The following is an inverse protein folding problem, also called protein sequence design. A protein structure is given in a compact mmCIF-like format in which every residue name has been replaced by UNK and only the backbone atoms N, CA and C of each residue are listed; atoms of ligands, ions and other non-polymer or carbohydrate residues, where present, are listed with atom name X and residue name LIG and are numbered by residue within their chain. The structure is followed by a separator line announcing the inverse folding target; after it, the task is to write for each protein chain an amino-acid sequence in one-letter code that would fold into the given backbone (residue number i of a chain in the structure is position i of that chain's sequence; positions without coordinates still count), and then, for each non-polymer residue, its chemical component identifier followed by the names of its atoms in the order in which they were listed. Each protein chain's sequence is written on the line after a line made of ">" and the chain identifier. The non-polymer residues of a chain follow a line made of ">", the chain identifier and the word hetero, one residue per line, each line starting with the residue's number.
data_IF_392773223051
#
_entry.id   IF_392773223051
#
_cell.length_a   1.000
_cell.length_b   1.000
_cell.length_c   1.000
_cell.angle_alpha   90.00
_cell.angle_beta   90.00
_cell.angle_gamma   90.00
#
_symmetry.space_group_name_H-M   'P 1'
#
loop_
_entity.id
_entity.type
_entity.pdbx_description
1 polymer ?
#
# COMPACT_ATOMS: atom_id res chain seq x y z
N UNK A 1 -54.75 -30.84 -22.14
CA UNK A 1 -53.42 -31.45 -21.96
C UNK A 1 -52.66 -30.17 -22.30
N UNK A 2 -52.01 -29.23 -21.29
CA UNK A 2 -50.53 -29.30 -21.05
C UNK A 2 -49.43 -29.30 -21.99
N UNK A 3 -48.91 -28.05 -22.45
CA UNK A 3 -47.31 -27.73 -22.20
C UNK A 3 -47.18 -26.56 -22.11
N UNK A 4 -46.58 -26.41 -20.70
CA UNK A 4 -46.18 -24.99 -20.50
C UNK A 4 -44.57 -25.26 -20.99
N UNK A 5 -44.15 -23.95 -21.95
CA UNK A 5 -42.50 -24.35 -21.98
C UNK A 5 -42.20 -22.51 -21.01
N UNK A 6 -41.25 -23.40 -20.03
CA UNK A 6 -40.54 -22.44 -19.32
C UNK A 6 -39.89 -21.29 -19.55
N UNK A 7 -40.07 -20.25 -19.12
CA UNK A 7 -38.89 -19.21 -19.17
C UNK A 7 -38.23 -19.08 -18.04
N UNK A 8 -37.11 -20.13 -18.40
CA UNK A 8 -36.15 -20.35 -17.33
C UNK A 8 -35.05 -18.74 -17.32
N UNK A 9 -35.47 -18.13 -16.78
CA UNK A 9 -34.39 -16.68 -16.35
C UNK A 9 -33.45 -17.53 -15.35
N UNK A 10 -32.25 -17.00 -16.12
CA UNK A 10 -30.54 -17.50 -15.75
C UNK A 10 -30.23 -16.45 -15.11
N UNK A 11 -31.00 -15.39 -14.42
CA UNK A 11 -29.42 -15.65 -12.69
C UNK A 11 -28.34 -15.15 -13.31
N UNK A 12 -28.13 -13.84 -12.47
CA UNK A 12 -27.21 -13.23 -12.23
C UNK A 12 -25.76 -13.48 -13.12
N UNK A 13 -25.98 -12.18 -14.26
CA UNK A 13 -24.80 -11.20 -13.81
C UNK A 13 -25.15 -9.64 -13.17
N UNK A 14 -24.76 -10.19 -11.48
CA UNK A 14 -24.52 -9.25 -10.80
C UNK A 14 -23.61 -8.70 -11.40
N UNK A 15 -23.78 -7.38 -11.82
CA UNK A 15 -22.80 -6.25 -11.68
C UNK A 15 -21.54 -6.54 -11.37
N UNK A 16 -20.69 -6.41 -12.77
CA UNK A 16 -19.54 -5.98 -12.67
C UNK A 16 -19.59 -4.31 -12.60
N UNK A 17 -20.00 -4.10 -11.26
CA UNK A 17 -19.93 -2.34 -11.14
C UNK A 17 -18.55 -1.49 -10.95
N UNK A 18 -17.61 -1.26 -11.76
CA UNK A 18 -16.32 -0.79 -12.21
C UNK A 18 -16.15 0.54 -11.05
N UNK A 19 -17.18 0.46 -9.78
CA UNK A 19 -17.06 1.54 -9.09
C UNK A 19 -16.42 1.00 -7.50
N UNK A 20 -16.59 -0.31 -7.61
CA UNK A 20 -15.88 -0.66 -6.91
C UNK A 20 -14.07 -0.73 -6.22
N UNK A 21 -13.57 -0.48 -7.61
CA UNK A 21 -12.42 -0.64 -7.71
C UNK A 21 -11.78 0.79 -7.03
N UNK A 22 -12.06 1.71 -7.98
CA UNK A 22 -11.91 3.41 -7.29
C UNK A 22 -12.06 3.18 -5.80
N UNK A 23 -12.70 2.89 -4.85
CA UNK A 23 -13.23 3.47 -3.64
C UNK A 23 -11.81 2.83 -2.67
N UNK A 24 -11.57 1.72 -3.17
CA UNK A 24 -10.49 0.76 -2.85
C UNK A 24 -9.21 1.36 -2.82
N UNK A 25 -8.55 1.95 -3.88
CA UNK A 25 -7.46 3.16 -4.06
C UNK A 25 -7.64 4.41 -3.38
N UNK A 26 -8.78 4.84 -3.60
CA UNK A 26 -9.01 6.07 -2.99
C UNK A 26 -8.88 6.18 -1.70
N UNK A 27 -8.59 5.22 -0.80
CA UNK A 27 -8.37 4.90 0.58
C UNK A 27 -7.12 5.36 1.05
N UNK A 28 -5.98 5.35 -0.01
CA UNK A 28 -4.37 5.51 0.53
C UNK A 28 -3.79 6.86 -0.48
N UNK A 29 -4.69 7.10 -1.90
CA UNK A 29 -4.38 8.36 -2.52
C UNK A 29 -4.55 9.72 -1.84
N UNK A 30 -4.35 10.57 -1.45
CA UNK A 30 -5.30 11.68 -0.86
C UNK A 30 -4.58 12.33 -1.91
N UNK A 31 -5.76 13.20 -2.44
CA UNK A 31 -6.07 14.53 -3.06
C UNK A 31 -4.78 15.17 -3.48
N UNK A 32 -4.47 15.51 -1.99
CA UNK A 32 -3.27 16.25 -1.79
C UNK A 32 -2.22 16.25 -1.80
N UNK A 33 -1.39 14.60 -2.02
CA UNK A 33 -0.67 14.12 -2.52
C UNK A 33 0.13 14.33 -4.00
N UNK A 34 1.72 14.68 -4.04
CA UNK A 34 2.11 14.70 -5.18
C UNK A 34 1.90 13.43 -6.26
N UNK A 35 2.38 13.55 -7.73
CA UNK A 35 1.60 12.56 -8.34
C UNK A 35 3.16 11.27 -8.58
N UNK A 36 4.17 12.22 -8.14
CA UNK A 36 5.30 10.98 -7.75
C UNK A 36 5.25 10.07 -6.11
N UNK A 37 4.85 10.36 -5.38
CA UNK A 37 3.97 9.46 -4.55
C UNK A 37 3.04 8.57 -4.71
N UNK A 38 1.97 8.95 -5.65
CA UNK A 38 1.45 7.67 -6.35
C UNK A 38 1.63 7.00 -7.37
N UNK A 39 2.85 7.41 -7.75
CA UNK A 39 3.54 6.66 -9.13
C UNK A 39 4.70 5.86 -7.67
N UNK A 40 5.24 6.40 -6.97
CA UNK A 40 6.04 5.28 -5.89
C UNK A 40 4.94 4.34 -5.28
N UNK A 41 4.16 4.64 -4.71
CA UNK A 41 2.65 3.58 -4.33
C UNK A 41 2.54 2.23 -5.08
N UNK A 42 2.32 3.21 -6.58
CA UNK A 42 2.17 2.08 -7.75
C UNK A 42 3.10 1.33 -7.74
N UNK A 43 4.74 1.29 -7.71
CA UNK A 43 5.29 0.45 -7.42
C UNK A 43 5.71 -0.20 -6.86
N UNK A 44 5.45 0.06 -5.47
CA UNK A 44 5.12 -0.84 -4.16
C UNK A 44 4.29 -1.54 -4.37
N UNK A 45 3.08 -1.48 -5.16
CA UNK A 45 2.40 -2.28 -5.31
C UNK A 45 2.09 -3.52 -6.14
N UNK A 46 3.44 -3.23 -7.16
CA UNK A 46 3.92 -4.04 -8.05
C UNK A 46 5.47 -4.60 -8.23
N UNK A 47 5.62 -4.46 -6.53
CA UNK A 47 6.80 -4.84 -6.06
C UNK A 47 7.92 -4.80 -6.60
N UNK A 48 8.28 -2.97 -7.26
CA UNK A 48 9.40 -2.46 -7.65
C UNK A 48 10.07 -1.72 -6.80
N UNK A 49 10.33 -1.96 -5.41
CA UNK A 49 10.95 -1.85 -3.85
C UNK A 49 11.70 -0.54 -4.08
N UNK A 50 13.06 -1.32 -4.76
CA UNK A 50 14.10 -0.39 -5.21
C UNK A 50 13.96 1.50 -5.55
N UNK A 51 12.64 1.28 -6.65
CA UNK A 51 12.44 2.53 -7.25
C UNK A 51 11.22 3.32 -6.15
N UNK A 52 10.53 2.57 -5.69
CA UNK A 52 8.93 3.24 -4.56
C UNK A 52 10.27 3.73 -3.72
N UNK A 53 11.43 2.61 -2.99
CA UNK A 53 12.22 3.49 -2.11
C UNK A 53 12.71 4.85 -2.28
N UNK A 54 13.09 5.22 -3.69
CA UNK A 54 14.59 6.01 -4.30
C UNK A 54 13.08 7.07 -4.00
N UNK A 55 11.83 7.09 -4.68
CA UNK A 55 11.17 8.35 -4.24
C UNK A 55 10.58 8.56 -2.78
N UNK A 56 10.02 7.30 -2.11
CA UNK A 56 9.10 7.67 -1.21
C UNK A 56 10.90 8.32 0.34
N UNK A 57 12.35 8.19 0.19
CA UNK A 57 13.46 8.53 0.73
C UNK A 57 13.49 9.73 0.40
N UNK A 58 13.13 10.44 -0.95
CA UNK A 58 13.07 11.73 -1.17
C UNK A 58 12.11 12.87 -0.79
N UNK A 59 10.83 12.25 -0.64
CA UNK A 59 10.14 12.54 -0.13
C UNK A 59 10.13 12.84 1.87
N UNK A 60 10.49 12.19 2.52
CA UNK A 60 10.91 12.68 3.44
C UNK A 60 11.88 13.55 3.78
N UNK A 61 12.12 14.22 3.07
CA UNK A 61 13.04 15.19 2.88
C UNK A 61 12.34 16.65 2.08
N UNK A 62 11.59 16.80 1.18
CA UNK A 62 11.10 17.49 0.00
C UNK A 62 9.98 17.96 0.70
N UNK A 63 8.91 16.80 1.28
CA UNK A 63 7.43 16.85 1.16
C UNK A 63 7.31 17.64 2.04
N UNK A 64 5.56 17.91 2.09
CA UNK A 64 4.75 18.48 3.05
C UNK A 64 4.93 17.68 4.02
N UNK A 65 4.16 18.18 5.31
CA UNK A 65 4.00 17.30 6.82
C UNK A 65 3.08 16.15 6.11
N UNK A 66 2.20 16.03 5.57
CA UNK A 66 1.23 15.10 5.32
C UNK A 66 2.39 14.35 4.04
N UNK A 67 2.92 14.78 2.82
CA UNK A 67 3.79 13.75 2.27
C UNK A 67 5.17 13.17 2.72
N UNK A 68 5.65 13.53 3.62
CA UNK A 68 6.39 12.75 4.84
C UNK A 68 5.70 12.23 5.18
N UNK A 69 4.68 12.12 6.32
CA UNK A 69 4.07 10.50 6.92
C UNK A 69 3.65 9.75 5.97
N UNK A 70 3.04 10.03 4.88
CA UNK A 70 2.86 9.31 3.45
C UNK A 70 4.37 8.43 3.26
N UNK A 71 5.16 8.71 2.87
CA UNK A 71 6.37 8.60 2.41
C UNK A 71 7.13 7.42 3.35
N UNK A 72 6.94 8.39 5.33
CA UNK A 72 7.60 7.40 6.00
C UNK A 72 7.01 5.94 6.31
N UNK A 73 5.64 6.16 6.47
CA UNK A 73 4.87 4.85 6.46
C UNK A 73 5.09 3.94 4.91
N UNK A 74 4.85 4.52 3.64
CA UNK A 74 5.42 3.40 2.79
C UNK A 74 6.61 2.91 2.88
N UNK A 75 7.86 3.25 3.14
CA UNK A 75 9.65 3.26 3.71
C UNK A 75 9.26 2.00 4.61
N UNK A 76 8.38 1.91 6.14
CA UNK A 76 8.48 1.24 6.73
C UNK A 76 7.65 0.07 6.20
N UNK A 77 6.24 -0.19 5.27
CA UNK A 77 6.15 -1.55 4.54
C UNK A 77 6.98 -1.82 3.86
N UNK A 78 7.91 -1.20 2.93
CA UNK A 78 9.27 -1.51 2.19
C UNK A 78 9.91 -2.25 3.16
N UNK A 79 10.32 -1.75 4.15
CA UNK A 79 11.54 -2.62 5.08
C UNK A 79 10.79 -3.97 5.77
N UNK A 80 9.47 -3.41 6.19
CA UNK A 80 8.75 -4.83 6.72
C UNK A 80 8.45 -5.97 5.95
N UNK A 81 8.46 -5.85 4.22
CA UNK A 81 8.33 -6.85 3.29
C UNK A 81 9.40 -7.29 2.64
N UNK A 82 10.85 -6.32 3.12
CA UNK A 82 12.32 -7.10 2.57
C UNK A 82 12.39 -7.36 3.76
N UNK A 83 12.07 -7.45 5.54
CA UNK A 83 12.51 -8.18 6.48
C UNK A 83 13.61 -7.61 7.00
N UNK A 84 13.53 -6.47 6.36
CA UNK A 84 15.07 -5.10 6.86
C UNK A 84 14.61 -4.69 8.33
N UNK A 85 15.22 -5.29 9.07
CA UNK A 85 14.37 -4.53 10.62
C UNK A 85 15.48 -3.73 11.10
N UNK A 86 16.34 -3.60 10.68
CA UNK A 86 17.37 -2.43 11.17
C UNK A 86 16.59 -1.24 10.60
N UNK A 87 16.89 -1.56 9.26
CA UNK A 87 16.02 0.02 8.50
C UNK A 87 14.96 0.43 8.79
N UNK A 88 13.99 -0.54 9.31
CA UNK A 88 12.52 -0.38 9.73
C UNK A 88 12.44 0.15 11.07
N UNK A 89 13.37 -0.35 12.24
CA UNK A 89 13.60 0.35 13.68
C UNK A 89 14.36 2.14 13.15
N UNK A 90 15.29 1.93 12.62
CA UNK A 90 16.12 3.25 12.40
C UNK A 90 14.92 4.44 11.83
N UNK A 91 14.00 4.03 10.71
CA UNK A 91 12.96 4.63 9.66
C UNK A 91 11.94 5.07 10.86
N UNK A 92 11.78 4.51 11.95
CA UNK A 92 10.71 4.03 13.21
C UNK A 92 11.29 5.83 14.30
N UNK A 93 12.50 5.28 14.25
CA UNK A 93 13.24 6.53 15.24
C UNK A 93 13.17 7.69 14.56
N UNK A 94 13.46 7.76 13.07
CA UNK A 94 13.81 9.23 12.31
C UNK A 94 12.18 9.42 12.37
N UNK A 95 11.22 9.30 12.06
CA UNK A 95 9.52 9.40 12.02
C UNK A 95 9.67 9.98 13.27
N UNK A 96 9.79 10.16 14.64
CA UNK A 96 9.38 10.41 15.59
C UNK A 96 10.29 11.54 16.00
N UNK A 97 10.75 11.77 15.38
CA UNK A 97 11.83 13.56 15.51
C UNK A 97 11.32 14.19 14.55
N UNK A 98 10.14 14.08 13.73
CA UNK A 98 10.00 15.02 12.59
C UNK A 98 8.50 15.48 13.44
N UNK A 99 7.97 16.67 12.50
CA UNK A 99 6.82 17.00 13.07
C UNK A 99 5.86 16.35 13.29
N UNK A 100 5.65 15.44 12.00
CA UNK A 100 4.16 14.56 11.62
C UNK A 100 4.11 13.28 13.33
N UNK A 101 5.34 13.02 13.15
CA UNK A 101 5.87 11.71 14.32
C UNK A 101 5.49 12.09 15.65
N UNK A 102 6.26 13.58 15.82
CA UNK A 102 6.45 13.39 17.44
C UNK A 102 5.74 13.39 18.70
N UNK A 103 4.26 13.03 18.72
CA UNK A 103 3.28 13.36 19.57
C UNK A 103 2.85 11.46 19.56
N UNK A 104 3.23 10.62 18.65
CA UNK A 104 3.12 9.55 18.55
C UNK A 104 3.90 8.55 19.00
N UNK A 105 3.30 7.72 20.09
CA UNK A 105 4.12 6.59 20.43
C UNK A 105 4.55 5.52 19.46
N UNK A 106 5.84 4.96 19.61
CA UNK A 106 6.68 4.19 19.01
C UNK A 106 5.70 2.99 18.87
N UNK A 107 5.13 2.23 19.94
CA UNK A 107 4.49 1.28 19.64
C UNK A 107 3.41 1.26 18.43
N UNK A 108 2.74 2.31 19.01
CA UNK A 108 1.22 2.84 18.08
C UNK A 108 1.41 3.15 16.34
N UNK A 109 2.89 3.54 16.40
CA UNK A 109 3.83 3.72 15.11
C UNK A 109 3.46 2.18 14.30
N UNK A 110 4.47 1.84 14.82
CA UNK A 110 4.86 0.09 14.51
C UNK A 110 3.71 -0.28 14.26
N UNK A 111 2.16 -0.67 14.54
CA UNK A 111 1.15 -1.12 14.68
C UNK A 111 0.99 -1.07 13.54
N UNK A 112 0.12 0.35 13.47
CA UNK A 112 0.08 0.83 12.23
C UNK A 112 0.34 0.85 10.81
N UNK A 113 1.80 1.14 10.94
CA UNK A 113 2.76 0.67 9.67
C UNK A 113 2.73 -1.13 9.03
N UNK A 114 2.36 -2.12 10.71
CA UNK A 114 1.93 -2.99 10.33
C UNK A 114 0.85 -3.47 9.34
N UNK A 115 -0.10 -2.62 9.76
CA UNK A 115 -1.55 -2.82 9.68
C UNK A 115 -1.84 -2.13 7.99
N UNK A 116 -0.57 -1.10 7.88
CA UNK A 116 -1.08 -0.64 6.58
C UNK A 116 0.23 -1.39 5.81
N UNK A 117 1.06 -2.57 5.67
CA UNK A 117 1.41 -3.24 5.01
C UNK A 117 0.71 -4.71 4.68
N UNK A 118 -0.49 -4.90 6.08
CA UNK A 118 -1.64 -5.92 5.72
C UNK A 118 -2.28 -5.51 4.38
N UNK A 119 -2.94 -4.37 4.86
CA UNK A 119 -3.88 -3.52 3.80
C UNK A 119 -2.97 -3.35 2.59
N UNK A 120 -1.65 -3.08 2.04
CA UNK A 120 -1.37 -2.81 0.94
C UNK A 120 -1.12 -4.47 0.53
N UNK A 121 -0.67 -4.98 0.73
CA UNK A 121 -0.96 -6.86 0.22
C UNK A 121 -2.09 -7.06 -0.04
N UNK A 122 -3.37 -7.12 0.64
CA UNK A 122 -4.74 -7.41 0.33
C UNK A 122 -5.10 -6.24 -1.20
N UNK A 123 -4.76 -5.25 -1.77
CA UNK A 123 -4.60 -4.14 -2.26
C UNK A 123 -3.84 -5.07 -3.45
N UNK A 124 -2.76 -5.32 -3.30
CA UNK A 124 -2.10 -5.96 -4.26
C UNK A 124 -2.46 -7.43 -4.73
N UNK A 125 -3.19 -8.08 -3.77
CA UNK A 125 -3.85 -9.11 -4.24
C UNK A 125 -5.30 -9.29 -5.17
N UNK A 126 -5.87 -7.83 -5.08
CA UNK A 126 -6.73 -7.82 -5.91
C UNK A 126 -6.53 -6.94 -7.09
N UNK A 127 -5.61 -6.72 -6.71
CA UNK A 127 -4.96 -6.36 -8.39
C UNK A 127 -4.47 -6.98 -9.34
N UNK A 128 -3.56 -8.11 -8.41
CA UNK A 128 -2.78 -9.00 -9.23
C UNK A 128 -3.20 -9.89 -8.95
N UNK A 129 -3.80 -10.77 -8.14
CA UNK A 129 -4.00 -11.99 -7.64
C UNK A 129 -3.08 -12.35 -6.83
N UNK A 130 -2.15 -11.71 -6.47
CA UNK A 130 -0.91 -12.03 -5.35
C UNK A 130 -0.53 -11.25 -4.91
N UNK A 131 -0.45 -11.74 -2.85
CA UNK A 131 -0.53 -10.69 -2.23
C UNK A 131 0.47 -10.36 -1.78
N UNK A 132 1.60 -11.18 -2.06
CA UNK A 132 3.09 -11.09 -1.32
C UNK A 132 4.14 -11.07 -2.91
N UNK A 133 4.68 -9.90 -2.72
CA UNK A 133 6.04 -10.26 -4.11
C UNK A 133 6.86 -11.26 -3.69
N UNK A 134 6.99 -11.99 -4.38
CA UNK A 134 7.95 -13.18 -4.91
C UNK A 134 8.97 -12.98 -3.95
N UNK A 135 9.40 -13.62 -2.70
CA UNK A 135 10.74 -13.28 -2.16
C UNK A 135 11.84 -12.68 -2.73
N UNK A 136 12.00 -11.29 -2.78
CA UNK A 136 14.06 -11.15 -3.39
C UNK A 136 14.60 -11.92 -3.01
N UNK A 137 14.91 -12.61 -4.08
CA UNK A 137 15.75 -13.25 -3.96
C UNK A 137 17.36 -12.91 -2.97
N UNK A 138 17.52 -13.09 -1.44
CA UNK A 138 18.27 -12.83 -0.97
C UNK A 138 19.81 -13.43 -1.57
N UNK A 139 19.98 -13.70 -3.20
CA UNK A 139 21.00 -14.16 -3.72
C UNK A 139 22.07 -12.87 -4.35
N UNK A 140 22.63 -11.95 -3.23
CA UNK A 140 23.59 -11.11 -3.30
C UNK A 140 24.58 -12.09 -3.54
N UNK A 141 25.09 -12.68 -4.79
CA UNK A 141 26.79 -13.17 -4.60
C UNK A 141 27.37 -12.10 -4.54
#
# INVERSE_FOLDING_TARGET
>A
MKCITLVIVIVAITGCNPTRFTDAIELTLSPKMSSELNVAYGQLLNCDYPLAQTSFQQYTVIGTREERAFAYRWLGVIYLEMMNFDEFDHLADRYLFTRPGRDTPKEQLIDDWRKAAEKMRAERYIASGVGECGRYNLQSN
#
